data_IF_767678240710
#
_entry.id   IF_767678240710
#
_cell.length_a   1.000
_cell.length_b   1.000
_cell.length_c   1.000
_cell.angle_alpha   90.00
_cell.angle_beta   90.00
_cell.angle_gamma   90.00
#
_symmetry.space_group_name_H-M   'P 1'
#
loop_
_entity.id
_entity.type
_entity.pdbx_description
1 polymer ?
#
# COMPACT_ATOMS: atom_id res chain seq x y z
N UNK A 1 11.33 -17.71 48.21
CA UNK A 1 9.84 -17.16 47.71
C UNK A 1 10.22 -16.38 47.02
N UNK A 2 11.08 -14.83 47.17
CA UNK A 2 10.47 -14.02 46.53
C UNK A 2 11.17 -14.04 44.53
N UNK A 3 12.49 -14.84 44.75
CA UNK A 3 12.41 -15.11 42.92
C UNK A 3 11.36 -15.90 42.48
N UNK A 4 10.65 -16.55 43.19
CA UNK A 4 9.70 -17.70 42.68
C UNK A 4 8.33 -16.48 42.36
N UNK A 5 8.13 -15.50 42.94
CA UNK A 5 7.07 -14.44 42.93
C UNK A 5 7.75 -13.91 41.28
N UNK A 6 8.42 -13.15 41.39
CA UNK A 6 9.02 -12.18 40.52
C UNK A 6 9.05 -13.32 39.15
N UNK A 7 9.28 -14.80 39.19
CA UNK A 7 9.05 -15.41 37.60
C UNK A 7 7.49 -15.19 37.66
N UNK A 8 6.78 -15.42 38.72
CA UNK A 8 5.23 -15.78 38.19
C UNK A 8 4.57 -14.43 37.40
N UNK A 9 5.37 -13.25 38.05
CA UNK A 9 4.60 -11.92 37.50
C UNK A 9 5.66 -12.09 36.19
N UNK A 10 6.86 -12.46 35.75
CA UNK A 10 6.70 -12.36 34.14
C UNK A 10 6.23 -13.20 33.27
N UNK A 11 5.55 -14.31 33.91
CA UNK A 11 4.72 -15.24 32.88
C UNK A 11 3.11 -14.42 32.72
N UNK A 12 3.05 -13.82 33.60
CA UNK A 12 1.58 -13.17 33.74
C UNK A 12 1.81 -11.65 32.59
N UNK A 13 3.05 -11.48 32.03
CA UNK A 13 3.27 -10.47 31.04
C UNK A 13 2.23 -11.02 30.23
N UNK A 14 1.45 -9.85 29.47
CA UNK A 14 0.48 -10.56 27.96
C UNK A 14 1.94 -10.03 27.06
N UNK A 15 2.58 -11.23 26.30
CA UNK A 15 3.59 -10.98 25.39
C UNK A 15 2.39 -10.31 24.21
N UNK A 16 1.92 -9.45 23.91
CA UNK A 16 1.57 -8.38 22.63
C UNK A 16 2.92 -8.48 21.62
N UNK A 17 3.38 -9.53 21.55
CA UNK A 17 3.38 -9.91 20.22
C UNK A 17 2.84 -8.67 19.19
N UNK A 18 3.61 -7.80 18.89
CA UNK A 18 3.09 -6.97 17.89
C UNK A 18 3.09 -7.48 16.43
N UNK A 19 1.75 -7.71 16.24
CA UNK A 19 1.73 -7.97 15.05
C UNK A 19 2.18 -6.52 14.23
N UNK A 20 3.14 -6.51 13.48
CA UNK A 20 3.79 -5.84 12.78
C UNK A 20 2.28 -5.30 11.77
N UNK A 21 1.76 -3.98 12.54
CA UNK A 21 0.86 -3.72 11.72
C UNK A 21 1.44 -3.87 10.45
N UNK A 22 0.00 -4.79 10.11
CA UNK A 22 0.09 -5.20 8.24
C UNK A 22 -0.17 -3.90 7.84
N UNK A 23 0.87 -3.37 7.30
CA UNK A 23 0.75 -1.83 6.46
C UNK A 23 -0.21 -2.37 5.08
N UNK A 24 -0.88 -1.59 5.53
CA UNK A 24 -2.23 -2.02 4.22
C UNK A 24 -1.92 -1.41 2.79
N UNK A 25 -1.38 -2.57 2.43
CA UNK A 25 -0.33 -1.92 1.25
C UNK A 25 -1.71 -1.79 -0.03
N UNK A 26 -1.98 -1.02 -0.39
CA UNK A 26 -2.85 -0.98 -1.62
C UNK A 26 -2.08 -1.14 -2.66
N UNK A 27 -2.90 -2.11 -3.49
CA UNK A 27 -2.20 -2.75 -4.81
C UNK A 27 -3.32 -2.07 -6.15
N UNK A 28 -2.17 -1.51 -6.72
CA UNK A 28 -3.28 -1.46 -8.46
C UNK A 28 -2.78 -2.17 -9.50
N UNK A 29 -3.22 -2.94 -10.24
CA UNK A 29 -2.74 -4.11 -11.02
C UNK A 29 -3.70 -3.67 -12.37
N UNK A 30 -2.64 -3.64 -13.52
CA UNK A 30 -3.19 -3.56 -15.18
C UNK A 30 -3.06 -4.72 -16.15
N UNK A 31 -3.44 -5.04 -16.85
CA UNK A 31 -2.92 -6.17 -18.12
C UNK A 31 -1.83 -5.25 -18.64
N UNK A 32 -0.74 -6.16 -18.69
CA UNK A 32 -0.11 -5.56 -20.32
C UNK A 32 0.43 -6.42 -20.99
N UNK A 33 0.79 -6.09 -22.38
CA UNK A 33 0.97 -7.40 -23.82
C UNK A 33 2.71 -7.56 -23.16
N UNK A 34 3.43 -6.84 -22.53
CA UNK A 34 4.82 -7.08 -21.89
C UNK A 34 5.32 -6.99 -21.03
N UNK A 35 6.44 -6.69 -20.52
CA UNK A 35 7.34 -6.28 -19.74
C UNK A 35 8.35 -5.30 -20.21
N UNK A 36 8.18 -5.12 -21.44
CA UNK A 36 9.12 -4.08 -22.24
C UNK A 36 9.12 -2.50 -21.36
N UNK A 37 10.34 -1.84 -20.91
CA UNK A 37 10.22 -0.72 -20.38
C UNK A 37 9.19 0.35 -20.59
N UNK A 38 9.33 0.48 -22.08
CA UNK A 38 7.75 1.54 -22.45
C UNK A 38 6.64 1.04 -22.53
N UNK A 39 6.40 -0.26 -22.63
CA UNK A 39 5.16 -0.61 -22.14
C UNK A 39 4.63 -0.81 -20.48
N UNK A 40 5.49 -1.13 -19.87
CA UNK A 40 5.89 -0.52 -18.07
C UNK A 40 5.47 0.61 -18.27
N UNK A 41 6.17 1.74 -18.60
CA UNK A 41 6.15 3.14 -18.28
C UNK A 41 4.34 3.66 -18.52
N UNK A 42 4.05 3.64 -19.58
CA UNK A 42 2.46 3.84 -19.95
C UNK A 42 1.42 2.92 -19.80
N UNK A 43 1.51 1.72 -18.82
CA UNK A 43 0.74 1.15 -18.02
C UNK A 43 1.17 2.11 -16.38
N UNK A 44 1.73 2.05 -15.77
CA UNK A 44 1.80 3.28 -14.68
C UNK A 44 1.06 3.97 -14.04
N UNK A 45 0.38 5.08 -15.00
CA UNK A 45 -0.44 5.93 -14.40
C UNK A 45 -1.44 4.69 -14.17
N UNK A 46 -2.14 4.06 -14.70
CA UNK A 46 -3.45 3.31 -15.05
C UNK A 46 -3.20 2.30 -13.80
N UNK A 47 -1.98 1.84 -13.75
CA UNK A 47 -1.93 0.95 -12.27
C UNK A 47 -2.15 1.70 -10.92
N UNK A 48 -1.68 3.14 -11.13
CA UNK A 48 -1.49 4.16 -9.68
C UNK A 48 -2.54 4.93 -9.39
N UNK A 49 -3.56 4.85 -10.81
CA UNK A 49 -5.37 5.07 -10.65
C UNK A 49 -6.03 4.01 -10.06
N UNK A 50 -6.04 2.65 -10.42
CA UNK A 50 -6.23 1.77 -9.54
C UNK A 50 -6.27 1.77 -8.04
N UNK A 51 -4.85 2.24 -7.22
CA UNK A 51 -4.33 2.50 -5.81
C UNK A 51 -4.70 3.56 -5.73
N UNK A 52 -5.15 4.56 -6.12
CA UNK A 52 -5.79 5.60 -5.46
C UNK A 52 -7.35 5.41 -5.29
N UNK A 53 -7.88 5.16 -6.21
CA UNK A 53 -9.46 4.95 -6.33
C UNK A 53 -10.18 3.86 -4.88
N UNK A 54 -8.57 2.72 -4.75
CA UNK A 54 -9.27 1.74 -3.37
C UNK A 54 -8.91 2.64 -2.17
N UNK A 55 -7.59 3.39 -2.57
CA UNK A 55 -7.06 4.42 -0.87
C UNK A 55 -7.93 5.12 -0.99
N UNK A 56 -9.06 5.87 -2.19
CA UNK A 56 -9.90 7.42 -1.87
C UNK A 56 -11.05 6.80 -1.57
N UNK A 57 -11.57 5.71 -2.09
CA UNK A 57 -12.48 5.14 -1.78
C UNK A 57 -13.73 5.28 -2.92
N UNK A 58 -13.16 6.44 -3.54
CA UNK A 58 -14.12 7.29 -4.83
C UNK A 58 -14.41 5.83 -6.11
N UNK A 59 -15.16 5.83 -6.77
CA UNK A 59 -15.57 5.01 -7.67
C UNK A 59 -15.12 5.50 -9.17
N UNK A 60 -15.04 6.67 -9.09
CA UNK A 60 -13.90 7.04 -10.66
C UNK A 60 -13.56 8.56 -9.99
N UNK A 61 -12.43 8.59 -11.33
CA UNK A 61 -12.05 10.50 -10.64
C UNK A 61 -12.54 11.43 -12.28
N UNK A 62 -13.73 10.79 -12.84
CA UNK A 62 -14.42 11.65 -13.58
C UNK A 62 -14.52 13.25 -13.50
N UNK A 63 -15.15 13.40 -12.52
CA UNK A 63 -15.17 14.57 -11.76
C UNK A 63 -13.93 15.65 -11.56
N UNK A 64 -12.58 15.07 -11.56
CA UNK A 64 -11.26 15.47 -11.01
C UNK A 64 -10.56 15.58 -11.95
N UNK A 65 -10.63 16.60 -13.28
CA UNK A 65 -10.13 16.60 -14.59
C UNK A 65 -8.55 16.80 -14.30
N UNK A 66 -8.15 17.14 -13.04
CA UNK A 66 -6.91 17.07 -12.61
C UNK A 66 -6.16 16.15 -12.56
N UNK A 67 -6.79 15.02 -12.25
CA UNK A 67 -5.81 13.80 -11.18
C UNK A 67 -5.40 13.02 -12.56
N UNK A 68 -5.99 13.43 -13.87
CA UNK A 68 -4.95 12.51 -14.55
C UNK A 68 -3.65 13.25 -15.10
N UNK A 69 -3.74 14.63 -15.45
CA UNK A 69 -2.04 15.36 -15.70
C UNK A 69 -1.12 14.86 -14.46
N UNK A 70 -1.48 14.62 -13.20
CA UNK A 70 -1.10 14.37 -11.85
C UNK A 70 -0.82 12.54 -11.83
N UNK A 71 -1.27 11.96 -12.32
CA UNK A 71 -0.72 10.88 -12.74
C UNK A 71 0.01 10.56 -13.44
N UNK A 72 0.28 11.15 -14.38
CA UNK A 72 1.25 11.30 -15.22
C UNK A 72 2.27 11.64 -15.09
N UNK A 73 2.24 12.58 -14.48
CA UNK A 73 3.58 13.57 -13.17
C UNK A 73 4.36 12.53 -12.42
N UNK A 74 3.52 11.96 -11.50
CA UNK A 74 3.81 11.16 -10.42
C UNK A 74 4.73 9.62 -11.01
N UNK A 75 3.83 9.11 -11.95
CA UNK A 75 4.46 8.13 -12.71
C UNK A 75 5.53 7.94 -13.01
N UNK A 76 6.44 9.47 -13.60
CA UNK A 76 7.47 9.60 -13.72
C UNK A 76 8.28 9.67 -12.48
N UNK A 77 8.13 9.70 -11.31
CA UNK A 77 9.01 9.49 -9.98
C UNK A 77 9.23 7.75 -9.61
N UNK A 78 8.89 7.71 -9.75
CA UNK A 78 8.74 6.20 -9.93
C UNK A 78 9.64 5.16 -10.80
N UNK A 79 10.19 6.10 -11.81
CA UNK A 79 11.07 5.45 -13.09
C UNK A 79 12.24 5.99 -12.88
#
# INVERSE_FOLDING_TARGET
>A
MRTLFLILLLALVPFKTGEADTIDIYRGETPVQSKDAAVLRRALPEALRHVLLKFSGLRSFDDYPEVEPALRQASSIML
#
